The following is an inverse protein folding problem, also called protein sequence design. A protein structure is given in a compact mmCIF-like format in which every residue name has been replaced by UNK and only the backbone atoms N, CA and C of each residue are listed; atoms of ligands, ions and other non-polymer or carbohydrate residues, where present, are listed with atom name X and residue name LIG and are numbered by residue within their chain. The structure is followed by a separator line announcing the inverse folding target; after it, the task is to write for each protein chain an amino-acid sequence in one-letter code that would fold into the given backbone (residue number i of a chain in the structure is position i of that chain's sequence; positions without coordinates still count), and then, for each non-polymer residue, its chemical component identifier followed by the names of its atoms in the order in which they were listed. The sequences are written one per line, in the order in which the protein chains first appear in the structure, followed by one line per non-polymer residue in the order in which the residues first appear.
data_IF_497034096064
#
_entry.id   IF_497034096064
#
_cell.length_a   1.000
_cell.length_b   1.000
_cell.length_c   1.000
_cell.angle_alpha   90.00
_cell.angle_beta   90.00
_cell.angle_gamma   90.00
#
_symmetry.space_group_name_H-M   'P 1'
#
loop_
_entity.id
_entity.type
_entity.pdbx_description
1 polymer ?
#
# COMPACT_ATOMS: atom_id res chain seq x y z
N UNK A 1 -38.21 -28.68 21.47
CA UNK A 1 -36.28 -28.66 20.66
C UNK A 1 -36.10 -27.68 19.47
N UNK A 2 -35.29 -26.72 20.79
CA UNK A 2 -34.72 -24.93 19.18
C UNK A 2 -33.68 -25.64 18.91
N UNK A 3 -33.41 -25.12 18.07
CA UNK A 3 -32.51 -25.68 16.16
C UNK A 3 -31.70 -24.04 17.22
N UNK A 4 -30.36 -24.29 17.31
CA UNK A 4 -29.60 -23.52 17.45
C UNK A 4 -28.82 -23.09 15.84
N UNK A 5 -29.03 -21.46 15.78
CA UNK A 5 -28.89 -20.86 14.37
C UNK A 5 -27.82 -21.54 13.44
N UNK A 6 -26.95 -21.93 12.58
CA UNK A 6 -25.98 -22.50 12.25
C UNK A 6 -25.07 -21.49 12.44
N UNK A 7 -23.74 -21.40 13.30
CA UNK A 7 -23.05 -20.64 13.14
C UNK A 7 -22.23 -20.43 12.54
N UNK A 8 -22.13 -19.05 12.14
CA UNK A 8 -21.18 -18.27 10.70
C UNK A 8 -19.86 -18.86 10.10
N UNK A 9 -19.53 -19.78 10.03
CA UNK A 9 -18.39 -20.36 9.15
C UNK A 9 -17.11 -19.26 9.55
N UNK A 10 -15.86 -19.87 10.68
CA UNK A 10 -14.84 -18.74 10.90
C UNK A 10 -14.84 -18.55 9.21
N UNK A 11 -14.56 -17.38 9.12
CA UNK A 11 -13.50 -17.24 7.51
C UNK A 11 -12.49 -17.46 7.99
N UNK A 12 -11.55 -18.19 7.08
CA UNK A 12 -9.94 -18.20 6.95
C UNK A 12 -9.31 -17.47 6.75
N UNK A 13 -8.56 -17.14 8.00
CA UNK A 13 -7.80 -15.73 8.11
C UNK A 13 -7.49 -15.21 6.49
N UNK A 14 -8.61 -14.06 6.72
CA UNK A 14 -8.53 -12.68 5.40
C UNK A 14 -7.34 -12.01 5.73
N UNK A 15 -6.50 -12.00 4.52
CA UNK A 15 -5.41 -10.86 4.39
C UNK A 15 -6.24 -9.51 4.75
N UNK A 16 -6.04 -8.68 5.98
CA UNK A 16 -6.58 -8.21 6.26
C UNK A 16 -6.19 -6.41 5.31
N UNK A 17 -5.06 -6.90 4.67
CA UNK A 17 -5.06 -5.73 3.77
C UNK A 17 -5.24 -6.03 2.45
N UNK A 18 -6.21 -7.08 2.01
CA UNK A 18 -6.67 -7.08 0.55
C UNK A 18 -8.00 -7.24 0.63
N UNK A 19 -9.05 -5.92 0.77
CA UNK A 19 -10.39 -5.68 0.38
C UNK A 19 -10.42 -6.42 -0.55
N UNK A 20 -11.44 -7.82 -0.08
CA UNK A 20 -11.86 -8.32 -0.86
C UNK A 20 -13.64 -7.80 -2.04
N UNK A 21 -13.99 -7.76 -2.75
CA UNK A 21 -14.54 -7.09 -3.61
C UNK A 21 -16.22 -6.83 -2.56
N UNK A 22 -16.41 -8.02 -1.74
CA UNK A 22 -17.71 -7.94 -1.09
C UNK A 22 -16.91 -7.08 0.20
N UNK A 23 -16.22 -6.96 0.05
CA UNK A 23 -15.56 -6.37 1.71
C UNK A 23 -15.66 -4.76 1.69
N UNK A 24 -15.91 -3.96 3.02
CA UNK A 24 -15.75 -2.59 3.17
C UNK A 24 -16.89 -2.17 2.51
N UNK A 25 -16.93 -0.56 2.63
CA UNK A 25 -18.03 -0.25 2.06
C UNK A 25 -18.71 0.00 0.61
N UNK A 26 -19.76 -1.23 0.55
CA UNK A 26 -20.27 -1.00 -0.75
C UNK A 26 -21.18 0.11 -1.72
N UNK A 27 -21.43 1.18 -0.65
CA UNK A 27 -22.23 2.41 -1.85
C UNK A 27 -21.50 3.55 -1.02
N UNK A 28 -21.88 4.89 -2.04
CA UNK A 28 -21.41 5.94 -1.68
C UNK A 28 -21.77 6.15 -0.54
N UNK A 29 -22.98 5.82 0.30
CA UNK A 29 -23.12 6.69 1.15
C UNK A 29 -22.51 5.94 2.59
N UNK A 30 -21.81 4.28 2.09
CA UNK A 30 -21.59 3.80 3.09
C UNK A 30 -20.22 4.36 3.39
N UNK A 31 -19.50 4.63 1.91
CA UNK A 31 -18.03 5.13 1.99
C UNK A 31 -18.10 6.50 2.92
N UNK A 32 -19.21 7.92 2.55
CA UNK A 32 -19.03 8.91 3.23
C UNK A 32 -19.34 8.29 4.76
N UNK A 33 -20.11 7.65 5.35
CA UNK A 33 -20.16 7.45 6.66
C UNK A 33 -18.80 6.89 7.26
N UNK A 34 -18.35 5.79 6.69
CA UNK A 34 -16.91 5.68 6.88
C UNK A 34 -15.98 6.68 7.23
N UNK A 35 -15.60 7.32 6.27
CA UNK A 35 -14.90 8.52 6.15
C UNK A 35 -14.91 9.95 7.39
N UNK A 36 -16.35 9.69 7.32
CA UNK A 36 -16.85 10.69 8.51
C UNK A 36 -16.43 10.41 9.91
N UNK A 37 -16.14 9.36 9.93
CA UNK A 37 -16.00 8.44 11.32
C UNK A 37 -14.59 8.57 11.53
N UNK A 38 -13.76 8.14 10.54
CA UNK A 38 -12.35 7.99 10.89
C UNK A 38 -11.20 9.77 10.06
N UNK A 39 -11.79 10.42 9.45
CA UNK A 39 -11.31 11.80 8.87
C UNK A 39 -12.31 12.59 8.59
N UNK A 40 -13.05 13.92 9.29
CA UNK A 40 -13.74 14.56 8.51
C UNK A 40 -13.51 15.43 7.37
N UNK A 41 -11.85 15.68 7.08
CA UNK A 41 -10.87 16.35 6.05
C UNK A 41 -10.81 15.22 4.52
N UNK A 42 -10.63 14.01 4.97
CA UNK A 42 -10.76 13.06 3.81
C UNK A 42 -11.84 13.25 3.37
N UNK A 43 -13.28 13.30 4.15
CA UNK A 43 -14.88 13.14 4.04
C UNK A 43 -14.91 14.50 2.53
N UNK A 44 -14.62 15.37 3.60
CA UNK A 44 -14.72 16.78 2.49
C UNK A 44 -13.88 16.56 1.26
N UNK A 45 -12.56 16.40 0.72
CA UNK A 45 -12.23 16.14 -0.64
C UNK A 45 -12.60 15.02 -0.78
N UNK A 46 -13.23 14.18 -0.51
CA UNK A 46 -14.10 12.58 -1.18
C UNK A 46 -15.34 13.64 -2.09
N UNK A 47 -16.16 14.13 -0.94
CA UNK A 47 -17.09 14.88 -1.76
C UNK A 47 -17.09 16.05 -3.08
N UNK A 48 -15.90 17.23 -2.70
CA UNK A 48 -15.62 17.84 -3.13
C UNK A 48 -14.60 17.42 -4.86
N UNK A 49 -14.20 15.93 -4.31
CA UNK A 49 -14.23 15.00 -6.06
C UNK A 49 -14.77 14.82 -6.36
N UNK A 50 -15.88 13.42 -6.29
CA UNK A 50 -16.92 13.19 -6.82
C UNK A 50 -17.91 14.07 -7.33
N UNK A 51 -18.12 15.22 -6.79
CA UNK A 51 -19.09 16.48 -7.26
C UNK A 51 -18.68 16.61 -8.51
N UNK A 52 -16.74 17.29 -8.88
CA UNK A 52 -16.32 17.56 -9.65
C UNK A 52 -16.23 16.37 -10.94
N UNK A 53 -16.17 15.61 -10.56
CA UNK A 53 -15.92 14.39 -11.50
C UNK A 53 -16.74 13.86 -12.81
N UNK A 54 -16.31 13.87 -13.99
CA UNK A 54 -17.43 13.16 -14.40
C UNK A 54 -17.39 11.52 -14.48
N UNK A 55 -18.63 11.45 -14.88
CA UNK A 55 -19.21 10.01 -14.64
C UNK A 55 -18.34 8.62 -14.84
N UNK A 56 -17.58 8.92 -15.95
CA UNK A 56 -16.88 7.59 -16.20
C UNK A 56 -15.52 7.68 -15.36
N UNK A 57 -15.28 8.50 -14.50
CA UNK A 57 -14.15 8.72 -13.77
C UNK A 57 -14.70 8.57 -12.32
N UNK A 58 -15.97 8.22 -11.81
CA UNK A 58 -16.82 7.95 -10.31
C UNK A 58 -15.73 7.16 -9.69
N UNK A 59 -15.86 5.90 -10.71
CA UNK A 59 -15.25 4.24 -10.02
C UNK A 59 -13.87 4.71 -9.84
N UNK A 60 -13.16 5.39 -10.00
CA UNK A 60 -11.68 5.31 -10.09
C UNK A 60 -11.69 6.44 -8.62
N UNK A 61 -12.39 7.41 -8.52
CA UNK A 61 -12.54 8.62 -7.20
C UNK A 61 -12.91 7.27 -5.85
N UNK A 62 -13.91 6.07 -6.35
CA UNK A 62 -14.52 5.84 -5.12
C UNK A 62 -13.23 4.42 -4.76
N UNK A 63 -13.00 3.65 -5.94
CA UNK A 63 -11.55 3.31 -5.20
C UNK A 63 -10.23 3.52 -4.65
N UNK A 64 -9.64 4.73 -5.08
CA UNK A 64 -8.84 5.71 -4.43
C UNK A 64 -9.18 5.93 -2.78
N UNK A 65 -10.46 6.20 -2.22
CA UNK A 65 -10.89 6.43 -1.17
C UNK A 65 -11.26 5.15 -0.38
N UNK A 66 -11.26 4.29 -1.17
CA UNK A 66 -11.80 2.64 -0.58
C UNK A 66 -10.09 2.28 0.25
N UNK A 67 -8.99 2.75 -1.08
CA UNK A 67 -7.78 2.36 -0.45
C UNK A 67 -7.80 3.31 0.84
N UNK A 68 -7.53 4.57 0.44
CA UNK A 68 -7.49 6.16 1.80
C UNK A 68 -7.70 5.48 3.03
N UNK A 69 -9.68 4.94 2.77
CA UNK A 69 -9.87 4.68 4.08
C UNK A 69 -9.13 3.44 4.80
N UNK A 70 -8.90 1.96 3.98
CA UNK A 70 -8.25 1.40 4.67
C UNK A 70 -6.87 1.63 4.80
N UNK A 71 -5.80 2.37 4.39
CA UNK A 71 -4.42 3.16 4.81
C UNK A 71 -5.00 3.86 6.22
N UNK A 72 -6.10 4.39 6.68
CA UNK A 72 -6.74 5.29 7.51
C UNK A 72 -6.89 4.04 8.74
N UNK A 73 -7.29 3.33 8.39
CA UNK A 73 -7.79 2.15 9.47
C UNK A 73 -6.77 1.46 10.18
N UNK A 74 -5.66 1.35 9.20
CA UNK A 74 -4.41 0.09 9.85
C UNK A 74 -4.07 0.83 10.83
N UNK A 75 -3.42 -0.33 11.69
CA UNK A 75 -2.89 0.03 13.27
C UNK A 75 -1.68 -0.01 12.80
N UNK A 76 -0.74 -0.67 11.64
CA UNK A 76 0.22 -0.71 11.51
C UNK A 76 0.85 1.29 10.86
N UNK A 77 0.09 1.84 10.17
CA UNK A 77 0.16 3.12 9.96
C UNK A 77 -0.24 4.17 11.01
N UNK A 78 -1.06 3.68 11.52
CA UNK A 78 -1.51 3.99 12.75
C UNK A 78 0.06 4.62 13.43
N UNK A 79 0.24 3.30 14.31
CA UNK A 79 1.36 3.40 14.60
C UNK A 79 2.83 3.95 13.96
N UNK A 80 3.42 3.78 12.66
CA UNK A 80 4.09 4.43 12.08
C UNK A 80 4.04 6.51 11.60
N UNK A 81 2.82 6.59 11.39
CA UNK A 81 2.18 7.89 11.40
C UNK A 81 2.44 8.49 13.54
N UNK A 82 2.08 7.84 14.19
CA UNK A 82 2.03 8.17 15.57
C UNK A 82 4.20 7.91 15.66
N UNK A 83 4.67 6.98 15.41
CA UNK A 83 6.29 6.88 15.63
C UNK A 83 7.09 7.95 14.95
N UNK A 84 6.55 8.65 13.60
CA UNK A 84 7.19 9.24 12.86
C UNK A 84 7.04 10.60 13.79
N UNK A 85 5.99 10.99 14.29
CA UNK A 85 5.34 12.45 15.03
C UNK A 85 5.62 12.67 16.00
N UNK A 86 5.62 11.32 16.94
CA UNK A 86 6.38 11.27 18.09
C UNK A 86 7.97 11.47 18.47
N UNK A 87 9.08 11.56 17.03
CA UNK A 87 10.08 11.70 16.86
C UNK A 87 10.88 10.35 17.40
N UNK A 88 10.20 9.32 17.61
CA UNK A 88 10.93 7.81 18.07
C UNK A 88 11.57 7.11 16.69
N UNK A 89 11.08 7.31 15.72
CA UNK A 89 11.66 6.52 14.89
C UNK A 89 13.16 7.54 14.49
N UNK A 90 14.05 6.70 15.06
CA UNK A 90 15.37 7.18 14.25
C UNK A 90 15.38 7.16 12.52
N UNK A 91 14.81 8.28 12.35
CA UNK A 91 15.17 8.58 10.76
C UNK A 91 16.75 8.99 10.09
N UNK A 92 16.83 7.70 9.60
CA UNK A 92 18.55 8.10 9.19
C UNK A 92 18.45 9.14 8.21
N UNK A 93 19.51 10.63 8.26
CA UNK A 93 19.59 11.34 8.24
C UNK A 93 19.71 11.08 6.53
N UNK A 94 19.05 11.99 5.48
CA UNK A 94 19.36 11.69 3.82
C UNK A 94 20.50 11.68 3.12
N UNK A 95 21.68 12.28 3.82
CA UNK A 95 22.99 11.63 3.21
C UNK A 95 23.52 10.68 3.68
N UNK A 96 22.98 9.97 4.96
CA UNK A 96 23.49 8.58 5.32
C UNK A 96 22.78 7.55 4.52
N UNK A 97 21.47 7.76 3.97
CA UNK A 97 20.52 7.28 3.12
C UNK A 97 21.35 7.16 1.87
N UNK A 98 21.75 8.13 1.43
CA UNK A 98 22.23 8.01 0.28
C UNK A 98 23.49 7.74 -0.05
N UNK A 99 24.14 7.41 1.34
CA UNK A 99 25.97 6.87 1.25
C UNK A 99 25.64 5.29 1.37
N UNK A 100 24.59 4.64 1.75
CA UNK A 100 24.26 3.53 1.86
C UNK A 100 23.61 2.40 0.73
N UNK A 101 23.30 3.61 -0.71
CA UNK A 101 22.78 2.88 -1.41
C UNK A 101 23.78 2.82 -2.37
N UNK A 102 25.12 4.11 -2.38
CA UNK A 102 26.25 3.63 -3.14
C UNK A 102 27.36 2.96 -2.64
N UNK A 103 27.22 2.69 -1.05
CA UNK A 103 27.72 1.48 -1.16
C UNK A 103 27.37 -0.17 -1.48
N UNK A 104 25.95 -0.18 -1.52
CA UNK A 104 25.17 -1.24 -1.62
C UNK A 104 25.44 -1.46 -3.52
N UNK A 105 25.62 0.04 -4.13
CA UNK A 105 25.85 -0.07 -5.70
C UNK A 105 27.24 -0.60 -5.88
N UNK A 106 28.25 -0.54 -4.86
CA UNK A 106 29.72 -0.41 -4.93
C UNK A 106 30.06 -2.09 -4.91
N UNK A 107 29.21 -2.55 -4.06
CA UNK A 107 29.33 -4.24 -3.50
C UNK A 107 28.53 -4.91 -4.35
N UNK A 108 28.45 -4.26 -5.50
CA UNK A 108 27.73 -5.52 -6.84
C UNK A 108 29.23 -5.27 -8.11
N UNK A 109 29.66 -5.81 -7.75
CA UNK A 109 30.42 -6.41 -8.50
C UNK A 109 29.64 -7.50 -9.24
N UNK A 110 29.28 -6.88 -10.35
CA UNK A 110 29.04 -8.09 -11.70
C UNK A 110 30.10 -8.53 -11.94
N UNK A 111 30.00 -10.22 -11.63
CA UNK A 111 30.88 -11.09 -12.13
C UNK A 111 30.80 -10.82 -13.30
N UNK A 112 31.14 -10.54 -14.39
CA UNK A 112 30.76 -10.47 -15.92
C UNK A 112 32.32 -11.10 -16.38
N UNK A 113 32.73 -12.03 -15.68
CA UNK A 113 34.38 -12.76 -16.28
C UNK A 113 33.64 -14.44 -17.17
N UNK A 114 33.33 -13.99 -18.60
CA UNK A 114 32.49 -14.80 -19.53
C UNK A 114 32.79 -14.67 -20.96
N UNK A 115 33.88 -13.60 -21.15
CA UNK A 115 34.31 -13.69 -22.68
C UNK A 115 35.95 -13.19 -22.39
N UNK A 116 37.10 -13.39 -22.80
CA UNK A 116 38.31 -13.72 -23.72
C UNK A 116 38.89 -14.97 -23.27
N UNK A 117 39.51 -15.90 -24.49
CA UNK A 117 39.83 -15.07 -25.58
C UNK A 117 40.14 -16.26 -26.24
N UNK A 118 39.78 -16.25 -27.86
CA UNK A 118 40.30 -16.45 -29.02
C UNK A 118 42.12 -16.31 -29.03
N UNK A 119 42.48 -17.81 -29.66
CA UNK A 119 43.48 -17.49 -29.84
C UNK A 119 43.55 -17.53 -31.61
N UNK A 120 44.29 -17.14 -32.24
CA UNK A 120 44.15 -16.73 -33.63
C UNK A 120 45.17 -17.77 -34.16
N UNK A 121 44.85 -18.35 -35.52
CA UNK A 121 45.95 -18.55 -36.58
C UNK A 121 46.78 -19.93 -36.83
N UNK A 122 47.07 -20.52 -37.20
CA UNK A 122 48.35 -20.98 -37.93
C UNK A 122 48.48 -22.32 -38.35
N UNK A 123 48.50 -23.11 -39.82
CA UNK A 123 49.45 -23.80 -40.59
C UNK A 123 50.14 -25.02 -40.07
N UNK A 124 49.93 -26.21 -40.95
CA UNK A 124 50.71 -26.60 -41.86
C UNK A 124 49.78 -27.63 -42.11
#
# INVERSE_FOLDING_TARGET
MSAQPPGTPARPYADPYRIQADEGPQTIAELRAALARVSPLDLAVFNARLDAARLAAVPTVLTEYRQVLALRTSPEVGAAIAGALDGTEKTMGMDDFFASLDAAHDGSAYDGSGREGRPDEGGR
#
